data_IF_613625904878
#
_entry.id   IF_613625904878
#
_cell.length_a   1.000
_cell.length_b   1.000
_cell.length_c   1.000
_cell.angle_alpha   90.00
_cell.angle_beta   90.00
_cell.angle_gamma   90.00
#
_symmetry.space_group_name_H-M   'P 1'
#
loop_
_entity.id
_entity.type
_entity.pdbx_description
1 polymer ?
#
# COMPACT_ATOMS: atom_id res chain seq x y z
N UNK A 1 -11.95 1.24 9.42
CA UNK A 1 -12.72 0.91 8.32
C UNK A 1 -12.51 1.82 7.08
N UNK A 2 -12.44 0.96 5.59
CA UNK A 2 -12.61 2.13 4.85
C UNK A 2 -13.80 2.08 3.87
N UNK A 3 -14.81 2.95 3.40
CA UNK A 3 -15.93 2.61 2.91
C UNK A 3 -15.94 3.23 1.30
N UNK A 4 -16.49 2.95 -0.05
CA UNK A 4 -15.95 3.42 -0.85
C UNK A 4 -17.47 3.42 -1.43
N UNK A 5 -17.81 4.89 -1.84
CA UNK A 5 -19.31 4.93 -2.16
C UNK A 5 -19.24 5.41 -3.54
N UNK A 6 -19.76 4.50 -4.17
CA UNK A 6 -20.38 4.17 -5.53
C UNK A 6 -19.42 5.76 -6.18
N UNK A 7 -17.84 4.78 -6.34
CA UNK A 7 -16.69 5.89 -6.62
C UNK A 7 -16.90 6.08 -8.70
N UNK A 8 -16.77 7.03 -9.05
CA UNK A 8 -16.37 6.71 -10.72
C UNK A 8 -14.99 7.82 -11.05
N UNK A 9 -14.24 7.09 -11.87
CA UNK A 9 -13.42 7.95 -12.27
C UNK A 9 -13.08 8.22 -13.51
N UNK A 10 -12.77 9.01 -14.47
CA UNK A 10 -12.99 8.78 -15.84
C UNK A 10 -11.57 9.52 -16.38
N UNK A 11 -10.46 9.18 -17.10
CA UNK A 11 -9.70 9.89 -17.35
C UNK A 11 -9.80 9.68 -19.21
N UNK A 12 -10.37 10.88 -19.65
CA UNK A 12 -10.79 11.46 -21.41
C UNK A 12 -12.12 10.40 -21.70
N UNK A 13 -11.49 9.35 -22.16
CA UNK A 13 -12.71 8.27 -22.96
C UNK A 13 -12.06 6.46 -21.71
N UNK A 14 -11.52 6.95 -21.12
CA UNK A 14 -11.11 5.34 -20.18
C UNK A 14 -12.01 5.48 -18.68
N UNK A 15 -12.71 4.66 -18.22
CA UNK A 15 -13.56 4.63 -16.92
C UNK A 15 -12.66 3.54 -16.35
N UNK A 16 -12.28 4.51 -15.77
CA UNK A 16 -10.76 3.62 -14.51
C UNK A 16 -11.39 3.36 -13.53
N UNK A 17 -12.43 4.20 -13.29
CA UNK A 17 -13.72 3.43 -11.86
C UNK A 17 -14.87 3.76 -12.66
N UNK A 18 -15.82 2.44 -12.11
CA UNK A 18 -17.27 2.37 -12.61
C UNK A 18 -18.34 2.07 -11.33
N UNK A 19 -18.83 2.92 -11.03
CA UNK A 19 -19.92 2.80 -9.64
C UNK A 19 -18.80 1.90 -8.58
N UNK A 20 -17.97 2.18 -8.01
CA UNK A 20 -17.40 0.79 -7.31
C UNK A 20 -17.72 1.13 -5.81
N UNK A 21 -18.48 0.27 -5.78
CA UNK A 21 -19.30 0.42 -3.94
C UNK A 21 -18.96 -0.81 -2.96
N UNK A 22 -17.88 -0.60 -1.71
CA UNK A 22 -17.70 -1.69 -1.25
C UNK A 22 -17.24 -1.13 0.32
N UNK A 23 -16.60 -1.87 0.93
CA UNK A 23 -16.54 -1.63 2.44
C UNK A 23 -14.94 -2.85 2.74
N UNK A 24 -14.28 -1.95 2.80
CA UNK A 24 -12.81 -3.06 3.43
C UNK A 24 -12.84 -3.11 4.77
N UNK A 25 -12.71 -3.85 5.62
CA UNK A 25 -13.06 -4.16 7.21
C UNK A 25 -11.83 -3.93 7.77
N UNK A 26 -11.26 -3.38 9.27
CA UNK A 26 -10.25 -3.67 9.36
C UNK A 26 -9.16 -4.36 10.01
N UNK A 27 -8.05 -4.92 9.92
CA UNK A 27 -7.43 -6.11 10.69
C UNK A 27 -7.26 -6.83 10.16
N UNK A 28 -7.36 -7.26 8.99
CA UNK A 28 -7.25 -7.71 7.87
C UNK A 28 -6.03 -7.63 6.41
N UNK A 29 -5.65 -8.43 5.77
CA UNK A 29 -4.90 -8.06 4.35
C UNK A 29 -5.88 -8.05 3.30
N UNK A 30 -6.04 -7.37 2.69
CA UNK A 30 -7.19 -7.25 1.41
C UNK A 30 -6.34 -6.90 0.32
N UNK A 31 -6.42 -8.41 -0.54
CA UNK A 31 -6.01 -7.90 -1.74
C UNK A 31 -6.98 -7.57 -2.96
N UNK A 32 -6.10 -6.89 -3.29
CA UNK A 32 -6.77 -5.92 -5.01
C UNK A 32 -5.83 -6.49 -6.37
N UNK A 33 -7.02 -7.49 -6.88
CA UNK A 33 -6.14 -8.47 -8.03
C UNK A 33 -7.43 -8.13 -9.40
N UNK A 34 -6.55 -7.68 -10.45
CA UNK A 34 -7.09 -7.36 -11.92
C UNK A 34 -5.63 -7.20 -12.73
N UNK A 35 -5.98 -7.19 -14.31
CA UNK A 35 -5.07 -7.17 -14.78
C UNK A 35 -4.61 -5.99 -15.35
N UNK A 36 -3.32 -5.57 -15.67
CA UNK A 36 -2.76 -3.96 -16.30
C UNK A 36 -3.85 -3.13 -16.81
N UNK A 37 -4.19 -2.07 -16.29
CA UNK A 37 -5.28 -0.99 -16.69
C UNK A 37 -6.62 -1.35 -16.67
N UNK A 38 -6.67 -1.82 -15.40
CA UNK A 38 -8.16 -2.78 -14.57
C UNK A 38 -8.70 -1.21 -13.72
N UNK A 39 -7.83 -0.32 -13.21
CA UNK A 39 -8.10 0.33 -12.49
C UNK A 39 -7.35 0.54 -10.88
N UNK A 40 -6.49 -0.52 -10.74
CA UNK A 40 -6.39 -0.76 -9.68
C UNK A 40 -5.28 0.36 -8.78
N UNK A 41 -4.31 0.66 -9.53
CA UNK A 41 -3.69 2.10 -8.80
C UNK A 41 -4.66 3.20 -9.18
N UNK A 42 -5.95 3.19 -9.78
CA UNK A 42 -5.87 4.71 -9.69
C UNK A 42 -7.70 4.82 -8.87
N UNK A 43 -8.13 3.41 -8.06
CA UNK A 43 -8.60 3.25 -6.94
C UNK A 43 -7.54 3.19 -5.79
N UNK A 44 -6.53 2.67 -5.91
CA UNK A 44 -5.62 3.20 -4.24
C UNK A 44 -5.05 4.40 -4.46
N UNK A 45 -5.00 4.87 -5.07
CA UNK A 45 -5.25 6.33 -5.17
C UNK A 45 -6.19 7.23 -4.73
N UNK A 46 -7.26 6.82 -5.03
CA UNK A 46 -8.66 7.35 -4.56
C UNK A 46 -8.66 7.03 -3.15
N UNK A 47 -8.52 5.85 -2.55
CA UNK A 47 -8.52 5.79 -0.96
C UNK A 47 -7.18 6.56 -0.35
N UNK A 48 -6.32 6.88 -0.88
CA UNK A 48 -5.31 7.93 -0.60
C UNK A 48 -5.39 9.27 -0.39
N UNK A 49 -6.46 9.64 -0.63
CA UNK A 49 -6.46 10.81 -0.73
C UNK A 49 -6.06 11.76 -2.14
N UNK A 50 -4.90 10.96 -2.66
CA UNK A 50 -4.17 11.35 -3.38
C UNK A 50 -4.84 11.88 -4.93
N UNK A 51 -5.94 11.38 -5.39
CA UNK A 51 -6.94 11.01 -6.09
C UNK A 51 -8.53 11.68 -6.05
N UNK A 52 -8.87 12.62 -6.35
CA UNK A 52 -10.21 13.07 -6.32
C UNK A 52 -10.92 11.99 -7.13
N UNK A 53 -12.15 11.37 -7.02
CA UNK A 53 -12.86 10.60 -7.75
C UNK A 53 -13.47 11.94 -8.45
N UNK A 54 -14.58 11.67 -9.51
CA UNK A 54 -15.38 12.44 -10.20
C UNK A 54 -17.02 12.42 -9.39
N UNK A 55 -17.31 10.90 -8.64
CA UNK A 55 -18.41 10.81 -8.50
C UNK A 55 -18.27 10.05 -7.18
N UNK A 56 -19.06 10.09 -5.87
CA UNK A 56 -19.38 9.54 -5.04
C UNK A 56 -17.96 9.79 -3.70
N UNK A 57 -17.60 9.07 -2.94
CA UNK A 57 -16.82 9.40 -1.81
C UNK A 57 -15.78 8.35 -1.01
N UNK A 58 -14.35 8.46 -0.78
CA UNK A 58 -14.03 7.45 0.35
C UNK A 58 -14.10 7.62 1.27
N UNK A 59 -14.92 6.93 2.25
CA UNK A 59 -14.43 7.35 3.56
C UNK A 59 -13.49 6.59 4.60
N UNK A 60 -12.85 7.18 5.70
CA UNK A 60 -12.11 6.10 6.45
C UNK A 60 -12.71 7.04 8.11
N UNK A 61 -13.32 5.53 8.28
CA UNK A 61 -13.37 5.39 9.93
C UNK A 61 -14.96 6.57 9.62
N UNK A 62 -15.44 6.71 8.66
CA UNK A 62 -17.05 7.65 8.51
C UNK A 62 -16.55 9.43 8.12
N UNK A 63 -15.34 9.55 7.72
CA UNK A 63 -14.39 10.75 7.41
C UNK A 63 -14.37 10.66 6.34
N UNK A 64 -14.69 11.74 5.39
CA UNK A 64 -13.79 12.13 3.98
C UNK A 64 -12.11 11.77 3.85
N UNK A 65 -11.70 11.33 2.43
CA UNK A 65 -10.14 11.10 2.75
C UNK A 65 -9.75 12.62 1.85
N UNK A 66 -10.37 12.66 1.08
CA UNK A 66 -10.21 13.99 -0.02
C UNK A 66 -9.86 15.17 1.00
N UNK A 67 -8.61 15.90 0.85
CA UNK A 67 -8.40 16.81 1.26
C UNK A 67 -8.55 17.30 3.07
N UNK A 68 -8.34 15.96 3.57
CA UNK A 68 -8.50 15.50 4.72
C UNK A 68 -7.07 15.64 5.66
N UNK A 69 -6.18 16.52 6.08
CA UNK A 69 -4.94 15.74 6.69
C UNK A 69 -4.90 15.16 7.44
N UNK A 70 -5.68 14.80 8.50
CA UNK A 70 -5.99 13.84 9.73
C UNK A 70 -6.66 12.80 9.55
N UNK A 71 -7.30 12.35 8.60
CA UNK A 71 -7.37 11.22 7.71
C UNK A 71 -6.24 10.55 7.05
N UNK A 72 -5.57 11.12 6.22
CA UNK A 72 -4.35 11.13 5.38
C UNK A 72 -3.01 11.02 6.36
N UNK A 73 -2.91 11.62 7.82
CA UNK A 73 -1.89 10.79 9.14
C UNK A 73 -1.74 9.25 9.14
N UNK A 74 -3.05 9.01 8.82
CA UNK A 74 -3.52 7.21 9.29
C UNK A 74 -2.96 6.41 7.99
N UNK A 75 -2.28 6.90 6.91
CA UNK A 75 -2.57 6.09 5.34
C UNK A 75 -0.88 6.34 4.70
N UNK A 76 -0.08 5.04 4.49
CA UNK A 76 0.95 5.26 4.04
C UNK A 76 1.24 4.68 2.46
N UNK A 77 1.28 5.55 1.48
CA UNK A 77 0.99 4.95 0.17
C UNK A 77 2.23 4.78 -0.64
N UNK A 78 2.34 3.30 -0.94
CA UNK A 78 3.39 2.79 -1.82
C UNK A 78 3.23 2.81 -3.46
N UNK A 79 4.00 3.08 -4.03
CA UNK A 79 3.89 3.08 -5.23
C UNK A 79 4.68 1.95 -6.04
N UNK A 80 4.44 1.48 -6.88
CA UNK A 80 5.25 0.52 -8.47
C UNK A 80 6.21 0.17 -7.90
N UNK A 81 6.87 1.36 -8.37
CA UNK A 81 8.26 2.32 -8.46
C UNK A 81 8.23 3.38 -7.54
N UNK A 82 8.84 2.80 -6.53
CA UNK A 82 9.08 3.67 -5.11
C UNK A 82 10.13 4.52 -5.62
N UNK A 83 9.88 6.08 -4.96
CA UNK A 83 10.53 7.48 -5.38
C UNK A 83 11.71 7.51 -4.11
N UNK A 84 12.43 7.48 -4.32
CA UNK A 84 13.81 8.10 -3.31
C UNK A 84 14.72 9.30 -4.10
N UNK A 85 15.06 9.97 -2.88
CA UNK A 85 16.11 11.25 -3.02
C UNK A 85 17.43 11.27 -4.15
N UNK A 86 17.87 11.96 -4.86
CA UNK A 86 19.02 11.45 -5.30
C UNK A 86 19.87 11.37 -4.56
N UNK A 87 20.83 10.48 -4.64
CA UNK A 87 21.64 10.10 -3.75
C UNK A 87 21.54 9.59 -2.40
N UNK A 88 20.28 9.54 -1.81
CA UNK A 88 19.89 8.92 -0.64
C UNK A 88 19.88 7.43 -0.26
N UNK A 89 20.82 7.06 1.11
CA UNK A 89 21.07 6.13 1.69
C UNK A 89 19.63 5.73 2.57
N UNK A 90 19.52 4.80 3.01
CA UNK A 90 18.46 4.27 4.17
C UNK A 90 18.40 4.82 5.08
N UNK A 91 19.56 5.45 5.74
CA UNK A 91 19.08 5.93 7.01
C UNK A 91 18.16 7.67 6.82
N UNK A 92 19.12 8.30 5.80
CA UNK A 92 18.28 9.51 5.09
C UNK A 92 16.90 9.20 4.48
N UNK A 93 16.17 8.32 3.95
CA UNK A 93 15.30 7.87 3.84
C UNK A 93 14.44 7.40 5.53
N UNK A 94 14.75 6.86 6.10
CA UNK A 94 14.05 7.07 7.48
C UNK A 94 13.83 8.10 7.61
N UNK A 95 14.84 9.18 8.04
CA UNK A 95 15.44 10.29 8.69
C UNK A 95 13.77 10.83 8.03
N UNK A 96 13.60 11.34 6.47
CA UNK A 96 12.54 11.91 6.34
C UNK A 96 10.98 10.72 6.46
N UNK A 97 10.90 9.74 6.79
CA UNK A 97 9.54 9.18 7.06
C UNK A 97 9.62 9.39 8.42
N UNK A 98 10.70 9.66 9.43
CA UNK A 98 10.55 10.00 11.07
C UNK A 98 9.55 11.39 11.15
N UNK A 99 10.45 12.47 10.32
CA UNK A 99 9.51 13.45 9.59
C UNK A 99 8.22 13.51 9.31
N UNK A 100 7.89 12.77 8.73
CA UNK A 100 6.39 12.49 7.70
C UNK A 100 5.60 12.01 8.69
N UNK A 101 6.21 10.67 9.28
CA UNK A 101 4.86 9.70 10.54
C UNK A 101 5.71 9.89 11.74
N UNK A 102 5.22 10.88 12.63
CA UNK A 102 5.34 10.82 13.72
C UNK A 102 5.33 9.67 14.89
N UNK A 103 4.59 8.75 14.37
CA UNK A 103 4.48 7.14 14.90
C UNK A 103 5.52 6.38 14.22
N UNK A 104 6.51 6.97 13.40
CA UNK A 104 7.88 5.90 12.94
C UNK A 104 8.47 5.30 14.27
N UNK A 105 8.16 3.79 13.43
CA UNK A 105 9.10 2.88 14.96
C UNK A 105 10.36 2.44 14.06
N UNK A 106 11.38 3.07 14.42
CA UNK A 106 12.63 3.62 14.16
C UNK A 106 13.42 2.29 14.69
N UNK A 107 12.98 1.45 15.98
CA UNK A 107 13.82 0.59 16.52
C UNK A 107 13.61 -1.08 15.58
N UNK A 108 11.93 -0.76 15.34
CA UNK A 108 12.01 -2.00 14.12
C UNK A 108 12.35 -2.09 13.37
N UNK A 109 12.38 -0.56 12.39
CA UNK A 109 12.99 -0.62 10.80
C UNK A 109 14.78 -1.17 10.83
N UNK A 110 15.37 -0.35 12.42
CA UNK A 110 16.61 -0.58 11.89
C UNK A 110 17.10 -1.74 12.32
N UNK A 111 15.87 -2.70 12.93
CA UNK A 111 16.05 -4.20 13.10
C UNK A 111 15.89 -4.78 11.79
N UNK A 112 15.26 -4.78 10.95
CA UNK A 112 14.24 -4.98 9.91
C UNK A 112 15.50 -4.65 8.70
N UNK A 113 16.09 -4.33 8.84
CA UNK A 113 17.69 -3.63 8.17
C UNK A 113 18.59 -4.37 8.27
N UNK A 114 19.04 -5.03 9.40
CA UNK A 114 19.85 -5.68 9.92
C UNK A 114 19.55 -6.55 9.47
N UNK A 115 18.35 -7.64 9.48
CA UNK A 115 17.33 -8.82 9.39
C UNK A 115 17.93 -9.17 7.88
N UNK A 116 17.75 -8.34 7.02
CA UNK A 116 17.10 -8.16 4.98
C UNK A 116 18.88 -7.94 4.49
N UNK A 117 19.90 -8.10 5.57
CA UNK A 117 21.22 -7.67 5.15
C UNK A 117 21.11 -6.23 3.72
N UNK A 118 20.86 -5.30 4.49
CA UNK A 118 20.70 -4.13 4.11
C UNK A 118 21.27 -3.14 4.61
N UNK A 119 22.33 -3.04 3.71
CA UNK A 119 23.57 -1.76 4.19
C UNK A 119 22.98 -0.28 4.46
N UNK A 120 22.77 -0.03 5.67
CA UNK A 120 22.15 1.64 5.71
C UNK A 120 22.62 2.66 5.62
N UNK A 121 23.73 2.51 4.97
CA UNK A 121 24.49 3.94 4.37
C UNK A 121 24.42 3.72 2.83
N UNK A 122 24.28 2.55 2.26
CA UNK A 122 24.41 2.71 0.89
C UNK A 122 23.54 3.38 0.47
N UNK A 123 23.99 3.33 -1.11
CA UNK A 123 23.19 4.86 -1.78
C UNK A 123 21.86 3.68 -2.29
N UNK A 124 20.67 3.96 -2.19
CA UNK A 124 19.58 3.23 -2.97
C UNK A 124 19.96 3.54 -4.15
N UNK A 125 20.41 4.24 -4.90
CA UNK A 125 20.63 4.18 -6.41
C UNK A 125 21.36 3.11 -7.21
N UNK A 126 22.22 2.34 -6.14
CA UNK A 126 22.73 1.06 -6.64
C UNK A 126 21.78 0.00 -6.43
N UNK A 127 21.09 -0.26 -5.60
CA UNK A 127 20.08 -1.24 -5.86
C UNK A 127 19.68 -1.93 -6.71
N UNK A 128 19.43 -3.13 -6.71
CA UNK A 128 17.97 -3.42 -7.59
C UNK A 128 16.94 -3.25 -7.65
N UNK A 129 15.95 -3.15 -8.52
CA UNK A 129 14.60 -3.34 -8.20
C UNK A 129 13.83 -3.73 -7.02
N UNK A 130 14.57 -5.14 -7.29
CA UNK A 130 13.61 -6.03 -5.31
C UNK A 130 14.30 -4.76 -4.53
N UNK A 131 15.38 -4.56 -4.22
CA UNK A 131 15.75 -4.36 -2.99
C UNK A 131 15.30 -3.06 -2.77
N UNK A 132 14.83 -1.97 -3.68
CA UNK A 132 14.65 -0.76 -3.42
C UNK A 132 12.93 -0.89 -3.05
N UNK A 133 12.35 -2.29 -3.77
CA UNK A 133 10.81 -2.50 -2.86
C UNK A 133 10.98 -2.86 -1.40
N UNK A 134 12.30 -3.51 -1.34
CA UNK A 134 12.10 -4.30 -0.01
C UNK A 134 12.38 -2.69 0.76
N UNK A 135 12.93 -1.78 0.48
CA UNK A 135 13.04 -0.39 1.55
C UNK A 135 12.06 0.03 1.43
N UNK A 136 10.95 0.24 -0.03
CA UNK A 136 9.97 1.03 0.37
C UNK A 136 8.69 0.31 1.13
N UNK A 137 8.73 -1.05 1.09
CA UNK A 137 7.90 -1.83 2.16
C UNK A 137 8.15 -1.34 3.46
N UNK A 138 9.60 -1.49 4.40
CA UNK A 138 9.84 -1.57 5.40
C UNK A 138 9.85 -0.08 5.61
N UNK A 139 9.99 0.88 4.98
CA UNK A 139 9.66 2.37 5.71
C UNK A 139 8.33 2.16 5.59
N UNK A 140 7.32 1.78 4.60
CA UNK A 140 6.05 1.63 5.24
C UNK A 140 5.08 1.05 6.02
N UNK A 141 5.74 -0.39 6.62
CA UNK A 141 5.34 -1.40 7.77
C UNK A 141 6.08 -0.28 9.09
N UNK A 142 7.09 0.23 8.80
CA UNK A 142 7.12 0.97 9.92
C UNK A 142 6.82 2.53 10.34
N UNK A 143 6.07 2.91 9.28
CA UNK A 143 5.30 3.98 9.13
C UNK A 143 4.43 4.75 10.42
N UNK A 144 4.28 3.53 11.16
CA UNK A 144 3.30 3.46 12.19
C UNK A 144 1.57 3.71 12.27
N UNK A 145 1.61 3.76 10.57
CA UNK A 145 0.19 4.18 9.97
C UNK A 145 -1.05 3.19 10.00
N UNK A 146 -2.16 3.46 10.36
CA UNK A 146 -3.39 2.26 10.30
C UNK A 146 -3.52 1.70 8.82
N UNK A 147 -3.17 2.31 7.87
CA UNK A 147 -3.72 1.51 6.31
C UNK A 147 -2.29 1.82 5.37
N UNK A 148 -1.70 0.68 5.06
CA UNK A 148 -0.92 0.25 4.05
C UNK A 148 -1.09 -0.02 2.71
N UNK A 149 -0.97 1.04 1.73
CA UNK A 149 -1.45 0.61 0.82
C UNK A 149 -0.40 0.35 -0.38
N UNK A 150 -0.48 -0.97 -1.02
CA UNK A 150 0.41 -1.03 -1.29
C UNK A 150 0.41 -1.27 -3.09
N UNK A 151 0.67 -0.61 -4.07
CA UNK A 151 0.51 -0.25 -5.42
C UNK A 151 1.75 -1.46 -5.82
N UNK A 152 1.08 -2.87 -6.96
CA UNK A 152 1.64 -3.63 -7.33
C UNK A 152 3.40 -3.87 -6.44
N UNK A 153 3.95 -3.73 -5.09
CA UNK A 153 5.17 -3.84 -4.31
C UNK A 153 5.50 -4.51 -4.27
N UNK A 154 4.77 -6.24 -4.17
CA UNK A 154 5.54 -7.38 -3.91
C UNK A 154 6.05 -7.88 -5.52
N UNK A 155 5.06 -7.41 -6.63
CA UNK A 155 6.05 -8.10 -7.58
C UNK A 155 7.20 -7.58 -7.92
N UNK A 156 8.01 -8.92 -8.55
CA UNK A 156 9.42 -8.70 -8.60
C UNK A 156 9.81 -8.97 -7.72
N UNK A 157 9.28 -9.38 -5.98
CA UNK A 157 10.10 -9.37 -4.83
C UNK A 157 10.68 -11.27 -5.48
N UNK A 158 11.93 -11.47 -4.27
CA UNK A 158 12.23 -12.85 -4.04
C UNK A 158 11.06 -13.42 -3.05
N UNK A 159 11.03 -14.79 -3.26
CA UNK A 159 10.12 -15.57 -2.61
C UNK A 159 10.67 -15.48 -1.35
N UNK A 160 11.49 -15.43 -1.04
CA UNK A 160 12.07 -15.72 0.56
C UNK A 160 11.82 -14.30 1.31
N UNK A 161 12.26 -13.26 0.49
CA UNK A 161 11.78 -11.57 1.26
C UNK A 161 10.45 -11.59 0.98
N UNK A 162 9.44 -12.26 -0.01
CA UNK A 162 8.10 -12.03 0.30
C UNK A 162 7.25 -12.97 1.52
N UNK A 163 7.83 -14.13 2.08
CA UNK A 163 7.79 -14.37 2.54
C UNK A 163 7.92 -14.13 4.08
N UNK A 164 8.95 -13.72 3.93
CA UNK A 164 9.50 -12.88 5.50
C UNK A 164 8.38 -11.58 5.71
N UNK A 165 8.10 -10.46 4.23
CA UNK A 165 7.07 -9.61 4.62
C UNK A 165 5.86 -10.00 5.47
N UNK A 166 5.05 -11.30 4.61
CA UNK A 166 3.73 -11.73 4.70
C UNK A 166 4.03 -12.21 6.22
N UNK A 167 4.86 -12.56 6.92
CA UNK A 167 5.22 -12.87 8.85
C UNK A 167 4.93 -11.53 8.90
N UNK A 168 6.13 -10.59 8.67
CA UNK A 168 5.91 -9.00 9.11
C UNK A 168 4.46 -8.69 9.65
N UNK A 169 3.83 -8.46 8.16
CA UNK A 169 2.13 -8.29 8.16
C UNK A 169 1.47 -8.47 9.02
N UNK A 170 1.44 -10.13 9.33
CA UNK A 170 1.17 -10.85 9.82
C UNK A 170 1.06 -10.43 12.13
N UNK A 171 2.20 -10.55 12.22
CA UNK A 171 2.93 -9.64 13.39
C UNK A 171 2.48 -8.59 13.78
N UNK A 172 2.24 -7.39 12.74
CA UNK A 172 1.63 -6.45 12.70
C UNK A 172 0.30 -6.48 13.19
N UNK A 173 -0.35 -7.03 12.41
CA UNK A 173 -2.02 -7.08 12.60
C UNK A 173 -2.02 -7.34 13.69
N UNK A 174 -1.41 -8.72 14.33
CA UNK A 174 -1.89 -9.01 15.76
C UNK A 174 -1.38 -7.86 17.06
N UNK A 175 -0.10 -6.79 16.74
CA UNK A 175 0.26 -6.31 17.92
C UNK A 175 -0.47 -4.75 17.84
N UNK A 176 -1.09 -4.16 16.45
CA UNK A 176 -1.88 -3.02 16.32
C UNK A 176 -2.62 -2.97 15.64
N UNK A 177 -3.45 -2.10 14.94
CA UNK A 177 -4.64 -1.36 13.88
C UNK A 177 -4.14 -0.94 12.67
N UNK A 178 -3.49 -2.07 12.40
CA UNK A 178 -2.87 -2.38 10.80
C UNK A 178 -3.51 -3.02 10.21
N UNK A 179 -4.11 -2.20 8.75
CA UNK A 179 -5.27 -3.16 7.75
C UNK A 179 -4.04 -3.11 6.67
N UNK A 180 -3.27 -3.50 5.81
CA UNK A 180 -2.70 -3.87 4.39
C UNK A 180 -3.46 -3.93 3.09
N UNK A 181 -3.82 -3.33 1.87
CA UNK A 181 -4.24 -3.49 0.96
C UNK A 181 -3.37 -3.55 -0.17
N UNK A 182 -3.34 -4.37 -0.39
CA UNK A 182 -1.66 -5.22 -1.64
C UNK A 182 -2.25 -5.06 -2.79
N UNK A 183 -2.39 -4.36 -4.07
CA UNK A 183 -2.54 -4.71 -5.52
C UNK A 183 -1.95 -5.58 -5.98
N UNK A 184 -1.65 -6.72 -7.02
CA UNK A 184 -1.30 -7.43 -8.04
C UNK A 184 -2.19 -7.70 -8.72
N UNK A 185 -1.38 -8.08 -9.99
CA UNK A 185 -1.68 -8.89 -11.64
C UNK A 185 -1.87 -10.11 -11.38
N UNK A 186 -1.55 -10.79 -10.21
CA UNK A 186 -1.03 -12.36 -9.90
C UNK A 186 -1.97 -12.71 -8.79
N UNK A 187 -2.66 -13.82 -9.26
CA UNK A 187 -3.82 -13.89 -8.15
C UNK A 187 -2.83 -14.77 -7.15
N UNK A 188 -2.01 -15.80 -7.67
CA UNK A 188 -0.95 -16.76 -6.42
C UNK A 188 -0.46 -15.40 -5.73
N UNK A 189 -0.07 -15.09 -5.74
CA UNK A 189 0.89 -14.06 -5.16
C UNK A 189 -0.28 -13.31 -4.22
N UNK A 190 -1.65 -13.25 -4.39
CA UNK A 190 -2.18 -12.47 -3.49
C UNK A 190 -3.43 -13.81 -2.24
N UNK A 191 -3.62 -14.81 -3.07
CA UNK A 191 -4.27 -15.79 -2.34
C UNK A 191 -3.26 -16.45 -0.93
N UNK A 192 -2.17 -17.12 -0.95
CA UNK A 192 -0.99 -17.58 0.06
C UNK A 192 -1.52 -15.89 0.92
N UNK A 193 -1.59 -14.67 0.62
CA UNK A 193 -1.39 -13.39 1.42
C UNK A 193 -2.56 -12.79 2.49
N UNK A 194 -3.63 -13.01 1.15
CA UNK A 194 -4.71 -11.97 1.83
C UNK A 194 -6.09 -12.85 2.20
N UNK A 195 -6.65 -12.03 3.40
CA UNK A 195 -7.46 -12.89 3.90
C UNK A 195 -9.05 -12.26 3.33
N UNK A 196 -8.76 -11.26 2.71
CA UNK A 196 -10.15 -11.00 1.64
C UNK A 196 -9.71 -10.51 -0.25
N UNK A 197 -10.42 -11.06 -1.12
CA UNK A 197 -9.49 -10.47 -1.68
C UNK A 197 -10.85 -9.86 -2.83
N UNK A 198 -10.52 -8.42 -3.75
CA UNK A 198 -11.19 -7.64 -4.47
C UNK A 198 -11.31 -7.71 -5.99
N UNK A 199 -11.86 -8.23 -6.85
CA UNK A 199 -11.46 -8.77 -8.29
C UNK A 199 -11.84 -7.25 -9.08
N UNK A 200 -11.03 -6.41 -9.63
CA UNK A 200 -10.95 -5.12 -10.33
C UNK A 200 -11.13 -5.75 -11.75
N UNK A 201 -11.68 -5.23 -12.63
CA UNK A 201 -11.96 -5.51 -13.74
C UNK A 201 -13.00 -4.41 -14.51
N UNK A 202 -12.42 -4.06 -15.79
CA UNK A 202 -12.72 -2.55 -16.53
C UNK A 202 -13.41 -1.56 -15.26
N UNK A 203 -12.45 -1.27 -14.77
CA UNK A 203 -13.10 0.16 -13.56
C UNK A 203 -14.42 -0.70 -12.54
N UNK A 204 -14.55 -1.68 -12.69
CA UNK A 204 -15.73 -2.21 -11.88
C UNK A 204 -15.56 -3.08 -10.47
N UNK A 205 -15.63 -3.57 -9.41
CA UNK A 205 -15.19 -4.45 -8.41
C UNK A 205 -16.43 -5.50 -8.35
N UNK A 206 -15.86 -6.65 -9.28
CA UNK A 206 -16.90 -7.90 -9.43
C UNK A 206 -17.01 -8.35 -8.29
N UNK A 207 -16.09 -8.89 -7.58
CA UNK A 207 -15.83 -9.99 -5.89
C UNK A 207 -14.93 -9.29 -4.98
N UNK A 208 -15.81 -9.26 -3.93
CA UNK A 208 -15.00 -9.60 -2.64
C UNK A 208 -15.24 -10.96 -2.10
N UNK A 209 -14.69 -11.48 -2.04
CA UNK A 209 -14.59 -12.70 -0.99
C UNK A 209 -13.22 -13.02 0.24
N UNK A 210 -14.00 -13.47 1.12
CA UNK A 210 -13.29 -13.89 2.47
C UNK A 210 -12.97 -15.19 2.85
#
# INVERSE_FOLDING_TARGET
MIELKTLDKTFQMIHASDHITATIPDGMVFGLIGSNGAGKSTLLRMISGILKPDEGEVLIDGESVFENPSVKSQICFLSDTPYFFPNADIQQMRNYYMLCYPSFNRKLFDSLTDRFNLDPKRKISSFSKGMKKQVSILLGLCSGTKYLLCDETFDGLDPVVRQAVKSLFAAEILNRDFTPIISSHNLRELEDFCDSIGLLHQGQLLLTQS
#
